data_IF_156103411240
#
_entry.id   IF_156103411240
#
_cell.length_a   1.000
_cell.length_b   1.000
_cell.length_c   1.000
_cell.angle_alpha   90.00
_cell.angle_beta   90.00
_cell.angle_gamma   90.00
#
_symmetry.space_group_name_H-M   'P 1'
#
loop_
_entity.id
_entity.type
_entity.pdbx_description
1 polymer ?
#
# COMPACT_ATOMS: atom_id res chain seq x y z
N UNK A 1 -64.71 -12.05 -62.84
CA UNK A 1 -63.78 -12.71 -61.80
C UNK A 1 -62.00 -11.83 -62.37
N UNK A 2 -62.17 -10.56 -61.84
CA UNK A 2 -60.27 -9.95 -62.20
C UNK A 2 -59.66 -10.57 -60.93
N UNK A 3 -58.55 -10.77 -61.36
CA UNK A 3 -57.14 -11.45 -60.71
C UNK A 3 -56.96 -10.18 -60.09
N UNK A 4 -56.54 -10.52 -58.92
CA UNK A 4 -55.18 -9.64 -57.81
C UNK A 4 -53.46 -9.58 -58.66
N UNK A 5 -53.55 -8.68 -58.55
CA UNK A 5 -51.85 -8.15 -58.96
C UNK A 5 -51.37 -8.38 -57.81
N UNK A 6 -49.79 -8.95 -57.62
CA UNK A 6 -48.97 -9.18 -56.20
C UNK A 6 -48.23 -7.84 -56.21
N UNK A 7 -47.77 -7.19 -54.71
CA UNK A 7 -46.76 -6.32 -54.38
C UNK A 7 -45.26 -6.40 -54.78
N UNK A 8 -45.22 -5.09 -55.36
CA UNK A 8 -44.05 -4.42 -55.60
C UNK A 8 -42.55 -5.06 -54.64
N UNK A 9 -41.87 -5.26 -55.58
CA UNK A 9 -40.36 -6.18 -54.89
C UNK A 9 -38.99 -4.73 -54.65
N UNK A 10 -39.89 -3.25 -54.15
CA UNK A 10 -38.67 -2.32 -54.13
C UNK A 10 -38.54 -2.05 -52.47
N UNK A 11 -39.65 -2.40 -51.68
CA UNK A 11 -39.56 -2.44 -50.18
C UNK A 11 -38.17 -3.15 -50.15
N UNK A 12 -37.44 -4.16 -50.54
CA UNK A 12 -36.57 -5.14 -49.57
C UNK A 12 -34.93 -4.58 -49.90
N UNK A 13 -35.09 -3.39 -50.67
CA UNK A 13 -33.34 -2.86 -50.57
C UNK A 13 -33.29 -1.96 -49.52
N UNK A 14 -34.35 -1.21 -49.16
CA UNK A 14 -33.61 0.39 -48.12
C UNK A 14 -33.47 -0.19 -47.12
N UNK A 15 -34.09 -1.45 -46.36
CA UNK A 15 -34.08 -1.54 -45.16
C UNK A 15 -32.18 -2.23 -44.89
N UNK A 16 -31.47 -2.77 -45.61
CA UNK A 16 -30.32 -3.66 -45.84
C UNK A 16 -29.54 -2.33 -45.84
N UNK A 17 -29.98 -1.35 -46.63
CA UNK A 17 -28.68 -0.04 -46.64
C UNK A 17 -28.39 0.61 -45.46
N UNK A 18 -30.07 0.80 -44.58
CA UNK A 18 -29.64 1.54 -43.36
C UNK A 18 -29.57 0.43 -42.24
N UNK A 19 -29.25 -0.69 -41.91
CA UNK A 19 -28.53 -1.76 -41.41
C UNK A 19 -26.81 -1.71 -41.45
N UNK A 20 -26.57 -1.69 -42.86
CA UNK A 20 -25.27 -1.65 -43.20
C UNK A 20 -24.69 0.15 -42.52
N UNK A 21 -25.00 0.89 -42.67
CA UNK A 21 -24.67 2.46 -42.29
C UNK A 21 -24.71 2.16 -40.83
N UNK A 22 -25.71 2.09 -39.96
CA UNK A 22 -25.93 1.90 -38.36
C UNK A 22 -24.53 0.96 -37.32
N UNK A 23 -24.34 -0.11 -38.57
CA UNK A 23 -22.99 -0.66 -37.88
C UNK A 23 -22.26 -0.46 -38.61
N UNK A 24 -21.61 -0.06 -39.42
CA UNK A 24 -20.46 0.83 -40.12
C UNK A 24 -20.07 2.38 -38.17
N UNK A 25 -21.31 3.09 -38.19
CA UNK A 25 -21.20 4.27 -37.12
C UNK A 25 -20.65 3.45 -35.90
N UNK A 26 -21.21 2.30 -35.28
CA UNK A 26 -21.45 1.92 -33.95
C UNK A 26 -19.50 1.04 -33.77
N UNK A 27 -19.38 0.43 -35.42
CA UNK A 27 -17.84 -0.26 -35.25
C UNK A 27 -16.66 1.01 -35.48
N UNK A 28 -17.18 2.45 -35.97
CA UNK A 28 -15.75 3.05 -35.93
C UNK A 28 -15.95 3.93 -34.79
N UNK A 29 -17.24 4.22 -34.09
CA UNK A 29 -16.85 4.81 -32.36
C UNK A 29 -16.63 4.07 -31.38
N UNK A 30 -16.48 2.59 -31.81
CA UNK A 30 -16.07 1.54 -31.15
C UNK A 30 -14.19 1.65 -31.03
N UNK A 31 -13.66 1.83 -32.24
CA UNK A 31 -12.72 1.62 -32.75
C UNK A 31 -11.67 3.27 -32.06
N UNK A 32 -12.42 4.23 -32.39
CA UNK A 32 -11.80 5.45 -32.09
C UNK A 32 -11.36 5.55 -31.10
N UNK A 33 -12.34 5.19 -29.65
CA UNK A 33 -12.64 5.15 -28.22
C UNK A 33 -11.59 4.57 -27.84
N UNK A 34 -10.79 3.62 -28.88
CA UNK A 34 -10.22 2.20 -27.84
C UNK A 34 -8.75 2.76 -27.92
N UNK A 35 -8.63 3.26 -28.97
CA UNK A 35 -7.11 4.11 -29.15
C UNK A 35 -7.28 5.23 -28.17
N UNK A 36 -7.55 6.05 -28.11
CA UNK A 36 -7.66 7.12 -27.14
C UNK A 36 -7.37 6.41 -25.70
N UNK A 37 -7.96 5.76 -25.25
CA UNK A 37 -7.91 5.11 -23.67
C UNK A 37 -6.41 4.63 -23.71
N UNK A 38 -6.06 4.00 -24.82
CA UNK A 38 -4.54 3.03 -24.80
C UNK A 38 -3.62 4.14 -24.26
N UNK A 39 -3.12 5.28 -25.42
CA UNK A 39 -2.54 6.24 -24.75
C UNK A 39 -2.60 7.22 -23.65
N UNK A 40 -3.98 7.53 -22.63
CA UNK A 40 -4.15 7.78 -21.67
C UNK A 40 -3.35 7.15 -20.48
N UNK A 41 -3.66 5.39 -20.34
CA UNK A 41 -3.21 4.74 -19.29
C UNK A 41 -1.75 4.86 -19.44
N UNK A 42 -1.08 4.33 -20.18
CA UNK A 42 0.16 4.24 -20.77
C UNK A 42 1.15 5.63 -19.98
N UNK A 43 0.80 6.82 -20.14
CA UNK A 43 1.11 8.17 -19.68
C UNK A 43 0.84 8.62 -17.93
N UNK A 44 -0.55 7.52 -17.82
CA UNK A 44 -0.73 7.85 -16.82
C UNK A 44 -0.08 6.89 -14.94
N UNK A 45 0.55 5.91 -15.88
CA UNK A 45 1.52 4.68 -15.22
C UNK A 45 2.52 5.44 -15.02
N UNK A 46 2.96 5.83 -16.07
CA UNK A 46 4.33 6.56 -15.17
C UNK A 46 5.05 7.34 -14.40
N UNK A 47 3.81 8.69 -14.45
CA UNK A 47 3.95 9.93 -13.46
C UNK A 47 3.78 9.23 -11.96
N UNK A 48 3.11 8.13 -11.94
CA UNK A 48 2.84 7.57 -10.03
C UNK A 48 4.31 7.31 -9.86
N UNK A 49 5.54 6.67 -10.89
CA UNK A 49 6.57 6.23 -10.76
C UNK A 49 7.78 7.04 -10.34
N UNK A 50 7.76 8.29 -9.93
CA UNK A 50 8.84 9.29 -9.89
C UNK A 50 9.06 9.82 -8.67
N UNK A 51 7.79 10.31 -7.46
CA UNK A 51 7.83 10.38 -6.34
C UNK A 51 8.02 9.06 -5.10
N UNK A 52 9.76 9.00 -5.35
CA UNK A 52 10.17 7.74 -4.68
C UNK A 52 10.38 8.42 -3.05
N UNK A 53 9.83 9.65 -2.92
CA UNK A 53 10.17 10.31 -1.56
C UNK A 53 9.39 9.74 -0.46
N UNK A 54 9.92 8.83 -0.13
CA UNK A 54 9.57 8.37 1.44
C UNK A 54 8.83 9.25 2.40
N UNK A 55 7.85 9.34 2.97
CA UNK A 55 7.03 10.54 3.65
C UNK A 55 7.85 11.09 4.64
N UNK A 56 8.04 12.73 4.52
CA UNK A 56 9.04 13.14 5.12
C UNK A 56 8.47 13.06 6.91
N UNK A 57 8.79 11.88 7.71
CA UNK A 57 8.65 12.50 9.12
C UNK A 57 8.82 13.41 9.45
N UNK A 58 8.06 14.18 10.26
CA UNK A 58 7.62 15.30 11.26
C UNK A 58 8.62 14.89 12.67
N UNK A 59 8.32 15.35 13.26
CA UNK A 59 9.03 15.21 15.16
C UNK A 59 7.97 14.19 15.69
N UNK A 60 7.72 13.23 16.14
CA UNK A 60 7.00 12.39 16.46
C UNK A 60 6.46 12.55 17.45
N UNK A 61 6.64 13.40 18.90
CA UNK A 61 6.74 12.71 19.94
C UNK A 61 7.06 13.73 21.15
N UNK A 62 6.65 13.94 22.29
CA UNK A 62 6.86 15.33 22.77
C UNK A 62 8.01 14.65 23.68
N UNK A 63 9.19 15.92 23.43
CA UNK A 63 10.43 15.25 24.09
C UNK A 63 11.65 14.29 23.37
N UNK A 64 10.78 13.94 22.08
CA UNK A 64 11.76 13.26 21.18
C UNK A 64 12.65 14.12 19.81
N UNK A 65 13.59 14.36 20.14
CA UNK A 65 14.07 15.43 18.90
C UNK A 65 14.93 14.23 17.45
N UNK A 66 14.62 14.94 16.74
CA UNK A 66 15.50 14.17 15.02
C UNK A 66 16.37 14.35 15.67
N UNK A 67 17.57 13.31 15.12
CA UNK A 67 18.83 13.68 14.66
C UNK A 67 19.35 13.80 13.36
N UNK A 68 19.17 13.02 12.81
CA UNK A 68 19.78 12.18 11.64
C UNK A 68 17.96 11.80 10.45
N UNK A 69 18.36 11.62 9.30
CA UNK A 69 18.03 10.97 8.59
C UNK A 69 18.29 9.80 7.63
N UNK A 70 19.03 8.81 7.38
CA UNK A 70 18.93 8.19 6.36
C UNK A 70 19.06 7.32 5.61
N UNK A 71 19.15 7.29 4.18
CA UNK A 71 18.32 6.61 2.89
C UNK A 71 19.31 5.16 3.24
N UNK A 72 18.23 4.41 3.90
CA UNK A 72 18.60 2.58 3.58
C UNK A 72 19.11 2.42 2.03
N UNK A 73 20.39 1.94 1.74
CA UNK A 73 20.43 1.19 0.30
C UNK A 73 19.77 0.08 0.38
N UNK A 74 18.37 0.33 -0.89
CA UNK A 74 17.69 -0.99 -1.10
C UNK A 74 18.81 -1.71 -2.58
N UNK A 75 18.34 -2.81 -2.71
CA UNK A 75 18.99 -3.43 -3.67
C UNK A 75 17.46 -3.95 -4.16
N UNK A 76 17.91 -4.33 -5.80
CA UNK A 76 16.04 -4.70 -6.50
C UNK A 76 16.09 -5.71 -6.26
N UNK A 77 15.48 -6.78 -5.38
CA UNK A 77 15.03 -7.85 -5.30
C UNK A 77 13.84 -8.53 -6.50
N UNK A 78 14.33 -9.25 -6.98
CA UNK A 78 13.65 -10.16 -7.70
C UNK A 78 12.90 -10.93 -7.52
N UNK A 79 12.23 -10.39 -6.11
CA UNK A 79 11.15 -11.56 -5.89
C UNK A 79 9.96 -11.53 -5.77
N UNK A 80 9.06 -12.02 -5.67
CA UNK A 80 7.31 -12.26 -6.52
C UNK A 80 7.04 -11.35 -5.36
N UNK A 81 7.26 -11.75 -4.14
CA UNK A 81 6.46 -10.94 -2.95
C UNK A 81 7.96 -10.26 -2.30
N UNK A 82 7.15 -9.47 -1.35
CA UNK A 82 7.87 -8.42 -0.16
C UNK A 82 9.00 -7.49 -0.83
N UNK A 83 8.73 -6.67 -1.84
CA UNK A 83 9.74 -6.09 -2.51
C UNK A 83 9.69 -4.93 -2.28
N UNK A 84 10.90 -4.76 -1.69
CA UNK A 84 11.14 -3.57 -1.27
C UNK A 84 11.72 -2.14 -2.31
N UNK A 85 11.21 -0.92 -2.44
CA UNK A 85 11.21 0.11 -3.24
C UNK A 85 11.80 1.20 -2.87
N UNK A 86 12.09 1.30 -1.28
CA UNK A 86 12.85 2.58 -0.70
C UNK A 86 12.69 2.42 0.79
N UNK A 87 13.97 2.88 1.34
CA UNK A 87 14.06 2.86 2.63
C UNK A 87 14.82 4.10 3.49
N UNK A 88 14.50 4.30 4.41
CA UNK A 88 14.80 5.24 5.29
C UNK A 88 14.64 4.90 7.01
N UNK A 89 16.03 5.73 7.66
CA UNK A 89 16.28 5.51 8.74
C UNK A 89 16.34 6.74 9.80
N UNK A 90 15.48 6.76 10.44
CA UNK A 90 15.77 8.22 11.12
C UNK A 90 15.97 7.75 12.54
N UNK A 91 16.97 8.91 13.46
CA UNK A 91 17.54 8.99 14.50
C UNK A 91 17.26 9.55 15.41
N UNK A 92 16.49 9.34 16.63
CA UNK A 92 15.91 10.06 17.52
C UNK A 92 16.15 9.93 18.90
N UNK A 93 16.72 11.22 19.57
CA UNK A 93 17.25 10.73 20.71
C UNK A 93 16.53 12.19 21.80
N UNK A 94 16.78 11.43 23.16
CA UNK A 94 15.27 12.10 24.48
C UNK A 94 16.51 11.89 25.80
N UNK A 95 17.35 12.94 25.66
CA UNK A 95 18.12 12.45 26.73
C UNK A 95 19.54 11.70 26.07
N UNK A 96 19.85 10.87 27.13
CA UNK A 96 20.40 9.74 27.04
C UNK A 96 20.24 8.54 26.21
N UNK A 97 18.30 8.34 25.79
CA UNK A 97 17.65 7.53 25.39
C UNK A 97 18.08 7.52 23.90
N UNK A 98 18.10 6.88 23.09
CA UNK A 98 17.66 6.61 21.37
C UNK A 98 17.08 6.13 21.13
N UNK A 99 16.02 6.39 19.96
CA UNK A 99 15.45 5.55 19.33
C UNK A 99 15.42 5.81 17.71
N UNK A 100 16.03 3.92 16.75
CA UNK A 100 16.54 3.87 15.53
C UNK A 100 14.62 4.05 15.25
N UNK A 101 14.56 4.05 14.15
CA UNK A 101 13.23 4.02 13.69
C UNK A 101 13.60 3.35 12.15
N UNK A 102 13.33 2.51 11.69
CA UNK A 102 13.54 2.20 9.94
C UNK A 102 11.95 2.01 9.56
N UNK A 103 12.25 2.59 8.20
CA UNK A 103 10.72 2.65 7.42
C UNK A 103 11.47 2.03 6.02
N UNK A 104 10.33 0.42 5.46
CA UNK A 104 10.75 0.35 4.58
C UNK A 104 9.01 0.46 3.66
N UNK A 105 8.96 1.06 2.38
CA UNK A 105 8.61 1.21 1.87
C UNK A 105 8.10 -0.69 0.73
N UNK A 106 7.41 -1.59 1.01
CA UNK A 106 7.32 -2.47 0.50
C UNK A 106 6.17 -2.83 -0.53
N UNK A 107 5.93 -3.69 -1.67
CA UNK A 107 5.42 -3.76 -2.38
C UNK A 107 4.78 -5.30 -2.57
N UNK A 108 3.58 -5.56 -2.74
CA UNK A 108 3.22 -7.18 -2.52
C UNK A 108 3.60 -7.90 -1.66
N UNK A 109 3.31 -6.86 -0.44
CA UNK A 109 4.07 -7.95 0.97
C UNK A 109 3.44 -9.00 1.37
N UNK A 110 3.74 -10.11 1.89
CA UNK A 110 3.13 -11.49 2.26
C UNK A 110 2.46 -11.07 3.57
N UNK A 111 2.57 -9.93 3.84
CA UNK A 111 1.71 -9.32 5.26
C UNK A 111 2.62 -10.24 6.84
N UNK A 112 3.44 -11.21 6.48
CA UNK A 112 4.09 -11.66 7.70
C UNK A 112 5.50 -10.73 7.73
N UNK A 113 5.58 -10.26 9.21
CA UNK A 113 6.66 -9.44 8.91
C UNK A 113 7.79 -10.32 9.64
N UNK A 114 7.76 -11.34 10.70
CA UNK A 114 8.63 -12.24 10.64
C UNK A 114 9.43 -13.25 9.70
N UNK A 115 8.92 -13.19 8.35
CA UNK A 115 8.81 -13.70 6.73
C UNK A 115 9.83 -12.80 6.47
N UNK A 116 9.29 -11.76 6.40
CA UNK A 116 9.61 -10.18 5.62
C UNK A 116 11.07 -9.70 6.49
N UNK A 117 11.23 -9.93 7.64
CA UNK A 117 12.48 -9.90 8.37
C UNK A 117 13.92 -10.75 8.14
N UNK A 118 13.40 -11.57 8.16
CA UNK A 118 14.25 -12.66 7.96
C UNK A 118 14.78 -13.07 6.35
N UNK A 119 14.08 -13.26 5.53
CA UNK A 119 14.03 -13.27 4.11
C UNK A 119 14.47 -11.96 3.01
N UNK A 120 14.09 -11.18 3.24
CA UNK A 120 13.63 -9.70 2.78
C UNK A 120 14.96 -8.54 2.89
N UNK A 121 14.99 -8.32 4.72
CA UNK A 121 15.75 -7.53 5.19
C UNK A 121 17.14 -8.09 5.87
N UNK A 122 17.20 -9.70 5.67
CA UNK A 122 18.54 -9.97 5.90
C UNK A 122 19.01 -9.71 7.72
N UNK A 123 17.99 -9.26 8.24
CA UNK A 123 18.26 -8.66 9.52
C UNK A 123 18.26 -10.31 10.55
N UNK A 124 19.34 -10.37 11.18
CA UNK A 124 19.90 -11.13 12.12
C UNK A 124 18.39 -11.76 12.93
N UNK A 125 18.25 -13.33 12.49
CA UNK A 125 17.30 -14.11 12.38
C UNK A 125 16.81 -14.26 13.79
N UNK A 126 15.54 -14.47 14.42
CA UNK A 126 15.05 -14.65 15.82
C UNK A 126 14.85 -15.41 16.03
N UNK A 127 15.99 -16.63 16.59
CA UNK A 127 16.14 -17.80 16.48
C UNK A 127 15.58 -18.31 17.87
N UNK A 128 15.38 -17.67 19.15
CA UNK A 128 14.82 -18.16 20.28
C UNK A 128 13.65 -17.29 20.75
N UNK A 129 13.06 -16.30 20.75
CA UNK A 129 11.94 -15.11 21.39
C UNK A 129 10.60 -15.17 20.52
N UNK A 130 9.79 -15.57 20.73
CA UNK A 130 8.81 -15.46 20.32
C UNK A 130 8.11 -14.35 20.78
N UNK A 131 8.05 -13.49 19.80
CA UNK A 131 7.18 -12.00 19.75
C UNK A 131 6.21 -12.15 20.54
N UNK A 132 6.21 -11.48 21.48
CA UNK A 132 4.73 -10.94 22.57
C UNK A 132 4.03 -10.13 21.23
N UNK A 133 2.89 -10.78 20.45
CA UNK A 133 2.06 -9.67 19.80
C UNK A 133 1.14 -9.10 20.61
N UNK A 134 0.99 -7.76 20.43
CA UNK A 134 0.07 -7.26 21.01
C UNK A 134 -1.53 -6.22 20.62
N UNK A 135 -2.07 -6.50 20.77
CA UNK A 135 -3.71 -5.85 19.79
C UNK A 135 -3.85 -4.44 20.20
N UNK A 136 -4.05 -3.88 19.56
CA UNK A 136 -4.63 -2.28 20.02
C UNK A 136 -6.17 -2.12 18.47
N UNK A 137 -6.77 -0.88 18.44
CA UNK A 137 -7.83 -0.70 17.85
C UNK A 137 -7.15 -0.61 16.42
N UNK A 138 -6.10 0.48 16.13
CA UNK A 138 -5.47 0.08 15.10
C UNK A 138 -4.17 -1.22 14.76
N UNK A 139 -4.63 -2.42 15.04
CA UNK A 139 -4.21 -2.94 14.65
C UNK A 139 -3.37 -3.49 15.78
N UNK A 140 -2.05 -4.60 15.11
CA UNK A 140 -1.22 -5.66 15.78
C UNK A 140 0.60 -5.14 15.53
N UNK A 141 1.08 -5.44 16.87
CA UNK A 141 2.55 -4.86 16.75
C UNK A 141 3.49 -6.45 17.29
N UNK A 142 4.11 -6.52 16.94
CA UNK A 142 5.44 -7.42 17.81
C UNK A 142 6.57 -6.84 18.46
N UNK A 143 6.30 -7.36 19.41
CA UNK A 143 7.40 -6.73 20.53
C UNK A 143 8.38 -8.05 21.10
N UNK A 144 10.14 -7.50 21.31
CA UNK A 144 11.04 -8.30 20.61
C UNK A 144 12.20 -7.50 21.86
N UNK A 145 12.95 -8.74 22.86
CA UNK A 145 14.09 -8.02 23.33
C UNK A 145 15.37 -8.71 22.54
N UNK A 146 16.04 -8.02 22.24
CA UNK A 146 17.27 -8.24 20.58
C UNK A 146 18.62 -7.44 21.95
N UNK A 147 19.59 -8.45 21.88
CA UNK A 147 20.95 -7.87 22.53
C UNK A 147 20.52 -6.99 24.07
N UNK A 148 19.75 -6.75 24.40
CA UNK A 148 19.14 -6.33 25.35
C UNK A 148 18.49 -5.04 25.45
N UNK A 149 18.36 -4.58 23.71
CA UNK A 149 17.31 -3.87 23.34
C UNK A 149 15.73 -3.85 23.59
N UNK A 150 15.37 -3.16 23.28
CA UNK A 150 13.65 -3.20 22.97
C UNK A 150 13.44 -2.93 21.16
N UNK A 151 12.89 -4.12 20.66
CA UNK A 151 12.64 -3.86 19.49
C UNK A 151 11.23 -4.31 18.61
N UNK A 152 10.44 -3.35 17.59
CA UNK A 152 9.13 -3.62 17.49
C UNK A 152 8.84 -3.32 16.28
N UNK A 153 8.35 -4.85 15.51
CA UNK A 153 8.17 -4.45 14.39
C UNK A 153 6.74 -4.62 14.05
N UNK A 154 6.46 -4.10 12.84
CA UNK A 154 5.28 -3.70 12.49
C UNK A 154 4.94 -3.85 10.89
N UNK A 155 3.78 -4.37 10.09
CA UNK A 155 3.30 -3.51 8.90
C UNK A 155 2.30 -2.83 8.87
N UNK A 156 2.45 -1.90 8.41
CA UNK A 156 1.28 -0.47 8.53
C UNK A 156 1.09 -0.48 6.78
N UNK A 157 -0.26 -0.30 6.69
CA UNK A 157 -0.91 -0.28 5.52
C UNK A 157 -1.69 0.93 5.21
N UNK A 158 -1.77 1.63 3.58
CA UNK A 158 -1.90 2.85 3.67
C UNK A 158 -2.62 3.25 4.12
N UNK A 159 -3.79 2.93 4.61
CA UNK A 159 -5.31 3.24 5.97
C UNK A 159 -4.57 3.63 6.89
N UNK A 160 -3.34 3.05 7.61
CA UNK A 160 -2.95 3.08 8.64
C UNK A 160 -3.46 2.20 9.54
N UNK A 161 -3.44 1.22 9.16
CA UNK A 161 -3.88 -0.15 10.04
C UNK A 161 -2.63 -1.25 10.22
N UNK A 162 -2.40 -1.85 11.61
CA UNK A 162 -1.57 -2.62 11.86
C UNK A 162 -1.63 -4.07 11.60
N UNK A 163 -0.32 -4.53 11.12
CA UNK A 163 -0.21 -5.91 11.16
C UNK A 163 0.61 -6.68 11.39
N UNK A 164 1.03 -8.22 11.89
CA UNK A 164 2.12 -8.72 11.70
C UNK A 164 2.33 -10.33 11.75
N UNK A 165 0.99 -10.86 10.89
CA UNK A 165 0.91 -11.89 10.14
C UNK A 165 0.42 -11.58 8.99
N UNK A 166 0.07 -12.80 7.67
CA UNK A 166 -0.46 -12.14 6.19
C UNK A 166 -2.18 -12.51 6.51
N UNK A 167 -2.51 -13.33 7.77
CA UNK A 167 -3.60 -12.98 7.90
C UNK A 167 -4.72 -11.55 8.30
N UNK A 168 -3.82 -11.11 9.17
CA UNK A 168 -3.93 -9.67 9.56
C UNK A 168 -3.89 -8.67 8.44
N UNK A 169 -2.92 -8.71 7.46
CA UNK A 169 -2.92 -7.68 6.61
C UNK A 169 -3.84 -8.06 5.34
N UNK A 170 -4.11 -9.68 5.05
CA UNK A 170 -5.35 -9.51 4.15
C UNK A 170 -6.90 -9.25 4.46
N UNK A 171 -6.68 -9.00 5.96
CA UNK A 171 -8.10 -8.62 6.85
C UNK A 171 -8.20 -7.50 6.53
N UNK A 172 -7.15 -6.38 7.15
CA UNK A 172 -7.29 -4.89 6.89
C UNK A 172 -6.87 -4.54 5.33
N UNK A 173 -6.61 -5.19 4.27
CA UNK A 173 -6.79 -4.94 2.98
C UNK A 173 -8.40 -5.13 2.24
N UNK A 174 -9.04 -6.00 2.69
CA UNK A 174 -10.61 -6.48 2.53
C UNK A 174 -11.46 -5.54 2.91
N UNK A 175 -11.29 -5.09 3.89
CA UNK A 175 -11.97 -4.37 5.05
C UNK A 175 -12.37 -2.89 4.56
N UNK A 176 -11.52 -2.34 3.80
CA UNK A 176 -11.48 -1.11 2.77
C UNK A 176 -12.31 -1.40 1.14
N UNK A 177 -11.70 -2.94 1.16
CA UNK A 177 -12.70 -2.72 -0.29
C UNK A 177 -14.23 -2.38 -0.14
N UNK A 178 -14.86 -2.82 1.20
CA UNK A 178 -16.26 -2.80 1.19
C UNK A 178 -16.90 -1.45 1.63
N UNK A 179 -15.82 -0.49 1.31
CA UNK A 179 -16.09 0.94 1.22
C UNK A 179 -16.92 1.40 -0.05
N UNK A 180 -17.67 1.75 -0.29
CA UNK A 180 -18.25 2.36 -1.75
C UNK A 180 -17.39 3.66 -1.95
N UNK A 181 -16.53 4.38 -1.66
CA UNK A 181 -15.80 5.44 -2.28
C UNK A 181 -14.88 4.88 -2.53
N UNK A 182 -14.40 3.82 -2.31
CA UNK A 182 -12.72 2.65 -3.27
C UNK A 182 -13.29 2.36 -4.22
N UNK A 183 -14.20 1.40 -4.50
CA UNK A 183 -15.32 1.30 -5.48
C UNK A 183 -15.24 2.38 -7.27
N UNK A 184 -15.47 3.08 -6.67
CA UNK A 184 -15.45 4.83 -7.37
C UNK A 184 -14.18 5.19 -7.83
N UNK A 185 -13.53 5.11 -7.40
CA UNK A 185 -11.61 5.77 -7.83
C UNK A 185 -10.81 3.86 -8.24
N UNK A 186 -11.16 3.08 -8.21
CA UNK A 186 -10.87 1.41 -9.17
C UNK A 186 -11.82 1.57 -10.03
N UNK A 187 -12.94 1.74 -10.19
CA UNK A 187 -13.86 1.96 -11.61
C UNK A 187 -13.74 2.88 -12.52
N UNK A 188 -12.76 3.49 -11.89
CA UNK A 188 -12.00 5.15 -12.74
C UNK A 188 -10.58 4.52 -13.16
N UNK A 189 -9.93 3.64 -12.47
CA UNK A 189 -8.50 3.37 -12.46
C UNK A 189 -7.85 3.77 -11.92
N UNK A 190 -8.03 4.99 -10.85
CA UNK A 190 -6.98 5.60 -9.98
C UNK A 190 -6.50 4.97 -9.37
N UNK A 191 -6.83 3.74 -8.87
CA UNK A 191 -6.08 2.94 -7.70
C UNK A 191 -6.41 1.45 -7.15
N UNK A 192 -6.35 0.35 -6.94
CA UNK A 192 -6.35 -0.69 -6.94
C UNK A 192 -7.39 -1.13 -6.17
N UNK A 193 -8.31 -2.07 -6.14
CA UNK A 193 -9.04 -2.90 -5.13
C UNK A 193 -8.65 -3.05 -3.69
N UNK A 194 -7.76 -3.20 -4.10
CA UNK A 194 -6.79 -4.19 -2.83
C UNK A 194 -5.35 -3.58 -2.68
N UNK A 195 -5.64 -3.15 -1.12
CA UNK A 195 -4.18 -2.70 -1.11
C UNK A 195 -3.18 -3.63 -1.02
N UNK A 196 -2.02 -3.45 -2.06
CA UNK A 196 -0.82 -4.36 -2.26
C UNK A 196 0.43 -3.50 -1.99
N UNK A 197 0.30 -2.95 -0.67
CA UNK A 197 1.53 -1.50 -0.38
C UNK A 197 1.41 -1.61 1.46
N UNK A 198 2.48 -1.73 2.31
CA UNK A 198 2.77 -1.48 3.18
C UNK A 198 3.99 -0.67 3.59
N UNK A 199 4.23 0.20 4.69
CA UNK A 199 5.57 0.45 5.65
C UNK A 199 5.67 -0.88 6.45
N UNK A 200 6.87 -1.24 6.07
CA UNK A 200 7.49 -2.14 7.13
C UNK A 200 7.89 -1.17 8.16
N UNK A 201 8.01 -1.17 9.23
CA UNK A 201 8.25 0.00 10.30
C UNK A 201 9.20 -0.89 11.42
N UNK A 202 10.58 -0.83 11.99
CA UNK A 202 11.43 -1.26 12.80
C UNK A 202 11.75 -0.30 13.85
N UNK A 203 11.21 -0.58 14.98
CA UNK A 203 11.86 0.51 16.38
C UNK A 203 12.69 -0.35 17.02
N UNK A 204 14.08 0.08 17.76
CA UNK A 204 14.43 -0.06 18.30
C UNK A 204 15.56 1.04 19.63
N UNK A 205 14.84 0.38 20.45
CA UNK A 205 15.34 1.46 22.03
C UNK A 205 16.51 1.10 22.10
N UNK A 206 17.66 2.00 22.42
CA UNK A 206 18.46 2.03 23.15
C UNK A 206 19.10 3.12 24.33
N UNK A 207 19.59 2.45 25.22
CA UNK A 207 20.08 3.28 26.00
C UNK A 207 19.11 3.24 27.70
N UNK A 208 17.90 2.91 27.56
CA UNK A 208 16.89 2.85 28.83
C UNK A 208 17.13 1.18 29.24
N UNK A 209 17.17 1.04 30.70
CA UNK A 209 16.70 -0.17 31.10
C UNK A 209 15.29 -0.53 30.54
N UNK A 210 15.08 -1.84 30.36
CA UNK A 210 14.50 -2.81 29.66
C UNK A 210 12.82 -1.86 29.96
N UNK A 211 12.40 -1.15 28.35
CA UNK A 211 11.50 -0.39 28.94
C UNK A 211 9.86 -1.15 29.25
N UNK A 212 9.60 -0.86 30.39
CA UNK A 212 8.12 -1.92 31.24
C UNK A 212 7.07 -1.64 29.99
N UNK A 213 6.52 -2.88 29.47
CA UNK A 213 5.47 -2.99 28.47
C UNK A 213 4.59 -2.10 28.54
N UNK A 214 4.20 -1.63 29.41
CA UNK A 214 2.91 -0.71 29.33
C UNK A 214 3.44 0.67 28.90
N UNK A 215 5.02 1.23 29.01
CA UNK A 215 5.58 2.18 28.49
C UNK A 215 5.76 2.30 27.36
N UNK A 216 6.18 0.92 26.72
CA UNK A 216 6.98 0.74 25.52
C UNK A 216 5.49 0.86 24.31
N UNK A 217 4.42 0.13 24.85
CA UNK A 217 2.96 0.07 23.73
C UNK A 217 2.71 1.43 23.97
N UNK A 218 2.60 2.54 24.80
CA UNK A 218 1.94 3.88 24.84
C UNK A 218 2.91 4.32 23.53
N UNK A 219 4.39 4.80 24.05
CA UNK A 219 5.00 4.86 22.86
C UNK A 219 5.06 4.64 21.45
N UNK A 220 5.01 3.38 21.27
CA UNK A 220 5.11 2.72 19.91
C UNK A 220 3.52 3.41 19.29
N UNK A 221 2.25 3.12 19.97
CA UNK A 221 1.06 3.86 19.78
C UNK A 221 0.92 5.25 19.34
N UNK A 222 1.51 6.08 20.26
CA UNK A 222 2.19 7.48 19.65
C UNK A 222 2.43 7.50 18.31
N UNK A 223 3.91 7.04 18.27
CA UNK A 223 4.52 7.22 17.15
C UNK A 223 3.86 6.56 15.89
N UNK A 224 3.33 5.29 15.91
CA UNK A 224 2.74 4.78 14.95
C UNK A 224 1.54 6.05 14.55
N UNK A 225 0.61 6.55 15.56
CA UNK A 225 -0.21 7.15 15.17
C UNK A 225 -0.25 8.54 14.52
N UNK A 226 1.35 9.04 15.31
CA UNK A 226 1.79 10.02 14.32
C UNK A 226 2.30 9.63 12.83
N UNK A 227 2.97 8.48 12.38
CA UNK A 227 3.05 8.06 11.06
C UNK A 227 1.78 7.88 10.31
N UNK A 228 1.01 7.42 10.92
CA UNK A 228 -0.28 7.17 10.05
C UNK A 228 -0.73 8.18 9.78
N UNK A 229 -1.06 9.10 10.71
CA UNK A 229 -1.78 10.08 10.63
C UNK A 229 -0.61 11.43 9.08
N UNK A 230 0.70 11.54 8.92
CA UNK A 230 1.21 12.01 8.32
C UNK A 230 1.32 10.90 6.68
N UNK A 231 1.31 9.73 6.60
CA UNK A 231 1.01 9.25 5.81
C UNK A 231 -0.73 9.31 4.77
N UNK A 232 -1.31 9.63 5.84
CA UNK A 232 -2.84 9.97 5.08
C UNK A 232 -3.12 11.49 4.38
N UNK A 233 -2.03 12.53 5.63
CA UNK A 233 -1.93 13.98 4.71
C UNK A 233 -1.06 14.07 2.99
N UNK A 234 -0.06 12.69 3.09
CA UNK A 234 1.31 13.16 1.60
C UNK A 234 0.03 12.63 0.86
N UNK A 235 -1.45 12.21 0.82
CA UNK A 235 -2.52 11.46 -0.18
C UNK A 235 -2.85 12.77 -1.45
N UNK A 236 -3.33 14.10 0.14
CA UNK A 236 -4.18 15.09 -1.05
C UNK A 236 -3.36 15.95 -1.35
#
# INVERSE_FOLDING_TARGET
>A
MPHCATPDKKRSLFFTCITIAIIGCVVRVSLQSRVSLQSGVAESASRLRSDNSLPKIKPLLSGWQLSKQIAIPVELQQSRYDRIIAGQQYLYYRGTQKLIVSLWDVQDPSGDVGLLRNKSLDLSPLYQIQPKTYNTEAGSYQLFIENGQTVIHTCVSMNGRFSTTAHEFRQNAYRKTLELQQWRGWLLGDHSLIESRCFYIQMVFQGSPQLPVGQSTKLVLNLLQSFTFQMRQSKG
#
